data_IF_378537427425
#
_entry.id   IF_378537427425
#
_cell.length_a   1.000
_cell.length_b   1.000
_cell.length_c   1.000
_cell.angle_alpha   90.00
_cell.angle_beta   90.00
_cell.angle_gamma   90.00
#
_symmetry.space_group_name_H-M   'P 1'
#
loop_
_entity.id
_entity.type
_entity.pdbx_description
1 polymer ?
#
# COMPACT_ATOMS: atom_id res chain seq x y z
N UNK A 1 -9.80 -32.02 -20.40
CA UNK A 1 -10.88 -31.39 -20.68
C UNK A 1 -11.20 -30.35 -19.53
N UNK A 2 -10.24 -29.11 -19.34
CA UNK A 2 -10.56 -28.26 -18.01
C UNK A 2 -9.89 -26.54 -19.01
N UNK A 3 -10.93 -26.26 -19.53
CA UNK A 3 -10.71 -25.44 -20.60
C UNK A 3 -11.94 -24.03 -20.11
N UNK A 4 -12.97 -24.23 -18.88
CA UNK A 4 -14.53 -23.44 -18.89
C UNK A 4 -14.27 -22.63 -17.30
N UNK A 5 -13.23 -23.07 -16.60
CA UNK A 5 -13.49 -21.84 -15.41
C UNK A 5 -12.08 -20.50 -15.60
N UNK A 6 -11.35 -21.07 -15.89
CA UNK A 6 -10.09 -19.92 -16.09
C UNK A 6 -10.77 -18.45 -16.71
N UNK A 7 -11.98 -19.15 -17.74
CA UNK A 7 -12.50 -17.90 -18.70
C UNK A 7 -13.51 -16.62 -17.95
N UNK A 8 -14.19 -17.91 -17.36
CA UNK A 8 -15.11 -17.00 -15.97
C UNK A 8 -14.99 -16.28 -15.47
N UNK A 9 -13.66 -16.91 -14.53
CA UNK A 9 -13.09 -16.02 -13.54
C UNK A 9 -12.53 -14.89 -14.13
N UNK A 10 -11.93 -14.90 -15.12
CA UNK A 10 -11.50 -13.76 -15.84
C UNK A 10 -12.28 -12.93 -16.16
N UNK A 11 -13.35 -12.89 -16.40
CA UNK A 11 -14.42 -12.00 -17.20
C UNK A 11 -15.18 -11.47 -15.66
N UNK A 12 -15.43 -12.34 -14.65
CA UNK A 12 -16.40 -11.64 -13.61
C UNK A 12 -14.49 -10.36 -12.95
N UNK A 13 -13.28 -11.09 -12.80
CA UNK A 13 -12.49 -10.16 -12.14
C UNK A 13 -12.35 -8.45 -12.88
N UNK A 14 -12.72 -8.79 -14.46
CA UNK A 14 -12.23 -7.47 -15.19
C UNK A 14 -13.79 -6.61 -14.96
N UNK A 15 -14.94 -7.13 -15.01
CA UNK A 15 -16.38 -6.88 -14.37
C UNK A 15 -16.12 -5.77 -13.07
N UNK A 16 -15.52 -6.72 -12.17
CA UNK A 16 -15.43 -5.97 -10.98
C UNK A 16 -14.53 -5.03 -10.61
N UNK A 17 -13.21 -4.72 -11.54
CA UNK A 17 -12.60 -3.65 -11.96
C UNK A 17 -12.64 -2.90 -12.34
N UNK A 18 -13.62 -2.74 -13.38
CA UNK A 18 -14.03 -1.69 -14.27
C UNK A 18 -15.77 -1.08 -13.20
N UNK A 19 -16.18 -1.79 -12.52
CA UNK A 19 -17.57 -1.43 -11.87
C UNK A 19 -16.97 -0.62 -10.42
N UNK A 20 -16.17 -1.35 -10.10
CA UNK A 20 -15.39 -0.17 -9.18
C UNK A 20 -14.96 0.85 -9.40
N UNK A 21 -14.17 0.95 -10.11
CA UNK A 21 -13.64 2.32 -11.09
C UNK A 21 -14.60 3.17 -10.92
N UNK A 22 -15.52 3.15 -12.45
CA UNK A 22 -16.85 3.62 -12.32
C UNK A 22 -17.56 4.24 -10.62
N UNK A 23 -17.95 3.32 -10.44
CA UNK A 23 -18.22 4.09 -9.21
C UNK A 23 -17.82 5.10 -8.37
N UNK A 24 -16.35 4.95 -8.40
CA UNK A 24 -15.58 6.12 -7.73
C UNK A 24 -15.76 7.34 -8.46
N UNK A 25 -15.00 6.86 -10.02
CA UNK A 25 -15.29 8.39 -10.54
C UNK A 25 -16.65 8.67 -10.87
N UNK A 26 -17.84 7.85 -10.88
CA UNK A 26 -19.29 8.50 -10.41
C UNK A 26 -19.39 9.57 -9.51
N UNK A 27 -19.09 9.42 -8.41
CA UNK A 27 -19.82 9.68 -7.22
C UNK A 27 -18.66 10.98 -6.60
N UNK A 28 -17.92 11.47 -7.29
CA UNK A 28 -16.91 12.40 -7.22
C UNK A 28 -17.62 14.12 -7.42
N UNK A 29 -17.29 14.15 -6.02
CA UNK A 29 -17.96 15.65 -5.93
C UNK A 29 -16.38 17.14 -5.63
N UNK A 30 -16.75 18.00 -6.07
CA UNK A 30 -15.89 19.49 -6.42
C UNK A 30 -15.19 19.25 -4.98
N UNK A 31 -14.06 19.10 -4.61
CA UNK A 31 -13.76 19.52 -3.25
C UNK A 31 -13.73 20.70 -3.00
N UNK A 32 -13.56 22.45 -3.81
CA UNK A 32 -13.76 23.29 -3.72
C UNK A 32 -15.23 23.75 -3.16
N UNK A 33 -16.64 22.91 -3.80
CA UNK A 33 -17.81 23.08 -3.67
C UNK A 33 -17.89 22.76 -2.11
N UNK A 34 -17.56 21.90 -1.74
CA UNK A 34 -17.65 21.15 -0.38
C UNK A 34 -16.99 21.84 0.99
N UNK A 35 -16.02 22.64 0.44
CA UNK A 35 -15.18 23.22 1.53
C UNK A 35 -15.94 24.71 1.83
N UNK A 36 -16.79 25.11 0.75
CA UNK A 36 -17.68 26.78 0.56
C UNK A 36 -19.02 25.82 1.35
N UNK A 37 -19.80 24.91 1.22
CA UNK A 37 -21.01 24.09 1.77
C UNK A 37 -21.18 23.92 3.00
N UNK A 38 -21.62 24.68 3.91
CA UNK A 38 -21.81 25.12 5.18
C UNK A 38 -22.27 23.34 5.86
N UNK A 39 -22.90 22.96 4.74
CA UNK A 39 -23.51 21.64 5.59
C UNK A 39 -22.83 20.55 5.32
N UNK A 40 -21.36 20.83 4.38
CA UNK A 40 -20.43 19.57 4.79
C UNK A 40 -19.84 19.44 6.54
N UNK A 41 -19.18 18.20 6.82
CA UNK A 41 -18.88 18.13 8.45
C UNK A 41 -18.10 19.05 8.63
N UNK A 42 -17.38 20.17 9.44
CA UNK A 42 -16.77 21.04 9.81
C UNK A 42 -14.95 19.97 9.56
N UNK A 43 -14.99 19.03 9.87
CA UNK A 43 -13.59 17.83 10.01
C UNK A 43 -13.73 17.41 8.99
N UNK A 44 -14.54 17.55 7.77
CA UNK A 44 -14.04 17.30 6.55
C UNK A 44 -13.33 18.41 5.92
N UNK A 45 -14.40 19.32 5.63
CA UNK A 45 -14.29 20.90 5.29
C UNK A 45 -12.80 21.34 6.28
N UNK A 46 -11.98 20.97 7.08
CA UNK A 46 -10.56 20.91 7.68
C UNK A 46 -9.68 20.15 6.54
N UNK A 47 -10.05 18.79 6.30
CA UNK A 47 -9.02 17.80 5.68
C UNK A 47 -9.03 18.55 4.11
N UNK A 48 -10.33 18.51 3.78
CA UNK A 48 -10.42 19.02 1.96
C UNK A 48 -9.39 20.27 1.82
N UNK A 49 -9.46 21.57 2.67
CA UNK A 49 -8.57 22.38 2.92
C UNK A 49 -7.29 22.25 3.18
N UNK A 50 -6.61 21.26 4.33
CA UNK A 50 -5.17 20.57 4.24
C UNK A 50 -4.86 19.92 3.13
N UNK A 51 -5.93 19.27 2.54
CA UNK A 51 -5.62 18.97 0.97
C UNK A 51 -5.29 19.60 -0.25
N UNK A 52 -6.11 20.38 -0.11
CA UNK A 52 -6.14 21.83 -1.17
C UNK A 52 -4.67 22.78 -1.21
N UNK A 53 -4.57 22.87 0.46
CA UNK A 53 -3.26 23.63 0.32
C UNK A 53 -1.74 22.54 -0.27
N UNK A 54 -1.79 21.44 0.52
CA UNK A 54 -1.15 20.31 -0.05
C UNK A 54 -0.71 20.25 -1.48
N UNK A 55 -1.58 19.60 -1.97
CA UNK A 55 -2.07 19.90 -3.57
C UNK A 55 -1.16 20.69 -4.39
N UNK A 56 -1.45 22.04 -3.24
CA UNK A 56 -0.97 23.58 -4.17
C UNK A 56 0.40 23.57 -3.72
N UNK A 57 0.72 22.96 -2.83
CA UNK A 57 2.55 22.94 -2.54
C UNK A 57 3.11 21.57 -3.40
N UNK A 58 2.74 21.12 -3.68
CA UNK A 58 3.43 19.73 -4.51
C UNK A 58 3.16 20.75 -6.34
N UNK A 59 2.59 21.37 -6.77
CA UNK A 59 2.58 22.12 -7.82
C UNK A 59 3.79 22.99 -7.48
N UNK A 60 2.94 23.79 -6.66
CA UNK A 60 3.93 25.35 -6.98
C UNK A 60 5.30 25.06 -6.30
N UNK A 61 5.57 24.12 -5.46
CA UNK A 61 7.03 24.65 -4.54
C UNK A 61 8.04 22.94 -4.79
N UNK A 62 7.31 21.40 -5.59
CA UNK A 62 7.82 20.67 -6.13
C UNK A 62 7.73 20.59 -7.56
N UNK A 63 7.22 21.30 -8.46
CA UNK A 63 7.23 21.06 -10.00
C UNK A 63 6.55 19.72 -10.15
N UNK A 64 5.29 19.56 -9.49
CA UNK A 64 4.60 17.75 -9.69
C UNK A 64 3.55 18.56 -10.59
N UNK A 65 2.68 17.62 -11.18
CA UNK A 65 1.76 18.48 -12.57
C UNK A 65 1.08 18.75 -11.83
N UNK A 66 0.95 19.52 -12.73
CA UNK A 66 -0.87 20.75 -12.20
C UNK A 66 -2.03 19.70 -12.94
N UNK A 67 -2.36 18.68 -12.54
CA UNK A 67 -3.43 18.74 -13.28
C UNK A 67 -4.14 18.03 -12.53
N UNK A 68 -5.88 17.36 -13.07
CA UNK A 68 -7.12 17.37 -12.31
C UNK A 68 -7.23 16.31 -11.23
N UNK A 69 -5.85 15.60 -10.88
CA UNK A 69 -6.33 14.26 -9.73
C UNK A 69 -6.21 15.06 -7.91
N UNK A 70 -6.75 14.73 -7.14
CA UNK A 70 -6.81 15.55 -5.79
C UNK A 70 -8.23 16.78 -5.88
N UNK A 71 -8.52 17.11 -7.21
CA UNK A 71 -9.07 17.86 -7.10
C UNK A 71 -10.84 17.88 -6.72
N UNK A 72 -11.37 16.58 -6.57
CA UNK A 72 -12.34 16.05 -6.16
C UNK A 72 -12.13 15.17 -4.79
N UNK A 73 -13.57 14.62 -4.53
CA UNK A 73 -13.26 13.84 -2.99
C UNK A 73 -14.44 12.89 -3.24
N UNK A 74 -14.71 11.39 -3.27
CA UNK A 74 -15.43 10.98 -2.81
C UNK A 74 -15.02 10.05 -1.57
N UNK A 75 -16.19 9.52 -0.87
CA UNK A 75 -16.38 9.11 0.30
C UNK A 75 -16.92 7.49 -0.18
N UNK A 76 -16.27 6.48 0.08
CA UNK A 76 -16.23 5.08 -0.73
C UNK A 76 -17.09 4.20 0.68
N UNK A 77 -17.69 4.80 1.59
CA UNK A 77 -18.37 4.39 2.61
C UNK A 77 -17.52 2.92 3.62
N UNK A 78 -16.46 2.48 3.13
CA UNK A 78 -15.34 1.61 3.71
C UNK A 78 -14.58 1.72 3.76
N UNK A 79 -13.57 0.70 4.68
CA UNK A 79 -12.42 0.64 5.00
C UNK A 79 -10.65 0.78 4.40
N UNK A 80 -11.00 0.35 3.29
CA UNK A 80 -9.92 0.29 2.23
C UNK A 80 -10.66 0.18 0.85
N UNK A 81 -10.23 0.90 -0.17
CA UNK A 81 -10.59 1.18 -1.05
C UNK A 81 -10.87 0.08 -2.01
N UNK A 82 -9.37 -0.79 -1.83
CA UNK A 82 -9.52 -2.14 -2.66
C UNK A 82 -8.20 -2.94 -1.34
N UNK A 83 -8.90 -4.19 -1.62
CA UNK A 83 -7.93 -5.14 -0.99
C UNK A 83 -6.93 -6.12 -2.03
N UNK A 84 -5.77 -5.87 -1.45
CA UNK A 84 -4.88 -7.04 -2.29
C UNK A 84 -4.26 -8.46 -1.72
N UNK A 85 -4.79 -9.20 -2.84
CA UNK A 85 -4.14 -10.72 -2.44
C UNK A 85 -2.66 -10.95 -2.95
N UNK A 86 -2.13 -11.25 -1.86
CA UNK A 86 -0.66 -11.46 -2.10
C UNK A 86 -0.77 -13.11 -1.68
N UNK A 87 0.40 -13.84 -2.98
CA UNK A 87 0.58 -15.48 -2.62
C UNK A 87 1.62 -16.12 -3.05
N UNK A 88 2.46 -16.59 -2.33
CA UNK A 88 3.32 -17.29 -2.33
C UNK A 88 4.05 -19.19 -2.18
N UNK A 89 4.57 -19.98 -2.95
CA UNK A 89 4.71 -20.62 -2.52
C UNK A 89 4.83 -21.24 -0.94
N UNK A 90 4.57 -22.34 -0.16
CA UNK A 90 5.22 -22.45 1.06
C UNK A 90 6.43 -22.21 1.27
N UNK A 91 7.44 -22.56 0.49
CA UNK A 91 8.91 -22.79 0.89
C UNK A 91 9.56 -21.81 -0.16
N UNK A 92 8.88 -20.85 -0.77
CA UNK A 92 9.50 -19.67 -1.45
C UNK A 92 9.45 -18.29 -1.27
N UNK A 93 9.83 -17.22 -1.14
CA UNK A 93 9.56 -15.88 -1.15
C UNK A 93 9.35 -15.12 -2.29
N UNK A 94 9.21 -16.17 -3.83
CA UNK A 94 8.76 -15.52 -5.17
C UNK A 94 7.47 -15.41 -5.04
N UNK A 95 6.42 -14.05 -5.11
CA UNK A 95 4.93 -14.07 -4.98
C UNK A 95 4.73 -15.19 -6.31
N UNK A 96 3.20 -15.27 -6.51
CA UNK A 96 2.79 -15.74 -7.34
C UNK A 96 2.49 -14.45 -8.27
N UNK A 97 2.66 -14.39 -9.68
CA UNK A 97 2.48 -12.72 -10.24
C UNK A 97 1.14 -13.19 -11.52
N UNK A 98 0.63 -11.75 -11.55
CA UNK A 98 -0.51 -12.12 -12.08
C UNK A 98 -0.29 -10.85 -13.45
N UNK A 99 -0.45 -11.02 -14.45
CA UNK A 99 -0.59 -10.73 -15.93
C UNK A 99 -1.53 -9.63 -16.45
N UNK A 100 -1.34 -9.07 -16.52
CA UNK A 100 -2.73 -7.90 -16.96
C UNK A 100 -2.37 -7.41 -18.52
N UNK A 101 -2.60 -7.18 -19.58
CA UNK A 101 -3.00 -6.95 -20.79
C UNK A 101 -2.05 -5.33 -21.09
N UNK A 102 -2.11 -4.59 -20.22
CA UNK A 102 -1.83 -3.00 -20.00
C UNK A 102 -1.14 -3.01 -19.12
N UNK A 103 -1.32 -3.41 -17.86
CA UNK A 103 0.01 -3.38 -16.55
C UNK A 103 0.81 -3.99 -16.24
N UNK A 104 0.88 -5.13 -17.32
CA UNK A 104 2.07 -5.88 -17.31
C UNK A 104 1.81 -7.12 -16.20
N UNK A 105 3.00 -7.84 -15.61
CA UNK A 105 2.75 -8.92 -14.28
C UNK A 105 3.28 -8.02 -12.90
N UNK A 106 2.24 -8.23 -12.26
CA UNK A 106 2.33 -7.75 -10.59
C UNK A 106 2.45 -8.85 -9.82
N UNK A 107 2.79 -8.54 -8.29
CA UNK A 107 3.25 -9.67 -7.37
C UNK A 107 1.77 -9.57 -6.65
N UNK A 108 0.98 -9.11 -7.00
CA UNK A 108 -0.41 -9.48 -6.24
C UNK A 108 -2.24 -9.15 -7.14
N UNK A 109 -2.94 -9.58 -6.97
CA UNK A 109 -4.31 -8.94 -7.51
C UNK A 109 -4.69 -8.59 -6.40
N UNK A 110 -5.64 -6.90 -7.33
CA UNK A 110 -6.06 -5.93 -6.43
C UNK A 110 -7.95 -6.69 -6.85
N UNK A 111 -8.71 -6.05 -5.34
CA UNK A 111 -10.04 -6.24 -5.62
C UNK A 111 -10.60 -5.48 -5.16
N UNK A 112 -12.13 -4.47 -5.58
CA UNK A 112 -12.84 -3.72 -5.09
C UNK A 112 -13.45 -4.90 -4.24
N UNK A 113 -14.14 -5.66 -4.93
CA UNK A 113 -15.07 -7.01 -4.13
C UNK A 113 -14.08 -7.88 -2.77
N UNK A 114 -14.74 -7.57 -1.65
CA UNK A 114 -14.45 -7.99 -0.68
C UNK A 114 -14.39 -9.23 -0.74
N UNK A 115 -15.78 -10.39 -1.15
CA UNK A 115 -16.28 -11.24 -1.40
C UNK A 115 -15.07 -12.28 -2.49
N UNK A 116 -15.06 -11.74 -3.48
CA UNK A 116 -13.98 -12.19 -4.19
C UNK A 116 -12.54 -12.29 -3.68
N UNK A 117 -12.14 -11.01 -3.15
CA UNK A 117 -10.55 -11.46 -2.99
C UNK A 117 -10.36 -12.51 -1.55
N UNK A 118 -11.61 -12.48 -0.73
CA UNK A 118 -11.76 -13.70 0.40
C UNK A 118 -11.60 -15.22 -0.49
N UNK A 119 -12.58 -15.35 -1.51
CA UNK A 119 -12.51 -16.38 -2.17
C UNK A 119 -11.29 -16.49 -2.82
N UNK A 120 -10.47 -15.69 -3.62
CA UNK A 120 -9.43 -15.81 -4.21
C UNK A 120 -8.84 -16.45 -3.00
N UNK A 121 -8.55 -15.45 -2.15
CA UNK A 121 -7.39 -16.15 -1.09
C UNK A 121 -7.82 -17.72 -0.78
N UNK A 122 -9.21 -17.84 -0.66
CA UNK A 122 -9.30 -19.14 0.21
C UNK A 122 -8.78 -20.61 -1.15
N UNK A 123 -8.71 -19.97 -2.39
CA UNK A 123 -8.82 -21.17 -3.51
C UNK A 123 -6.90 -21.23 -3.14
N UNK A 124 -6.62 -19.73 -3.43
CA UNK A 124 -5.05 -19.97 -3.41
C UNK A 124 -4.76 -21.15 -2.02
N UNK A 125 -5.02 -20.81 -1.04
CA UNK A 125 -5.06 -21.39 0.21
C UNK A 125 -5.24 -23.00 -0.06
N UNK A 126 -6.32 -23.41 -0.59
CA UNK A 126 -6.10 -24.97 -0.88
C UNK A 126 -5.67 -24.99 -1.79
N UNK A 127 -4.80 -24.50 -2.80
CA UNK A 127 -3.66 -25.08 -3.20
C UNK A 127 -2.04 -25.41 -2.74
N UNK A 128 -2.14 -25.38 -1.23
CA UNK A 128 -0.89 -25.02 -0.17
C UNK A 128 -0.35 -23.79 -0.72
N UNK A 129 -0.93 -22.86 -0.73
CA UNK A 129 0.09 -21.25 -1.44
C UNK A 129 -0.06 -20.65 -0.02
N UNK A 130 1.25 -19.53 0.92
CA UNK A 130 0.68 -19.11 1.51
C UNK A 130 -0.13 -17.94 1.15
N UNK A 131 -0.86 -17.50 1.62
CA UNK A 131 -1.79 -16.51 1.18
C UNK A 131 -1.85 -15.72 2.16
N UNK A 132 -1.51 -13.74 1.62
CA UNK A 132 -1.73 -12.65 2.70
C UNK A 132 -2.67 -11.44 1.79
N UNK A 133 -3.88 -11.23 2.66
CA UNK A 133 -4.75 -10.06 2.23
C UNK A 133 -4.57 -9.00 3.08
N UNK A 134 -4.08 -7.77 2.47
CA UNK A 134 -4.50 -6.75 3.12
C UNK A 134 -4.84 -5.69 2.62
N UNK A 135 -5.72 -4.11 3.32
CA UNK A 135 -6.42 -3.14 2.96
C UNK A 135 -5.42 -2.58 2.03
N UNK A 136 -5.73 -1.89 0.85
CA UNK A 136 -5.45 -0.80 0.69
C UNK A 136 -5.75 1.08 0.48
N UNK A 137 -5.03 1.79 0.97
CA UNK A 137 -6.01 2.96 1.77
C UNK A 137 -6.20 4.03 0.25
N UNK A 138 -5.22 4.12 -0.35
CA UNK A 138 -5.02 4.72 -1.68
C UNK A 138 -5.48 3.97 -2.97
N UNK A 139 -5.75 4.70 -4.10
CA UNK A 139 -5.78 4.27 -5.40
C UNK A 139 -5.45 5.18 -6.45
N UNK A 140 -4.84 4.57 -7.37
CA UNK A 140 -4.37 5.92 -8.49
C UNK A 140 -4.01 5.11 -9.49
N UNK A 141 -4.61 5.67 -10.76
CA UNK A 141 -4.73 5.18 -11.86
C UNK A 141 -3.10 5.58 -12.88
N UNK A 142 -1.95 6.32 -12.25
CA UNK A 142 -0.80 6.94 -12.92
C UNK A 142 -0.96 7.93 -14.06
N UNK A 143 -1.68 8.72 -13.12
CA UNK A 143 -2.51 9.75 -14.42
C UNK A 143 -3.41 9.54 -15.86
N UNK A 144 -4.11 8.49 -15.39
CA UNK A 144 -4.87 7.88 -16.77
C UNK A 144 -5.81 8.55 -16.52
N UNK A 145 -6.41 8.74 -15.38
CA UNK A 145 -7.58 9.47 -14.68
C UNK A 145 -7.17 10.66 -13.65
N UNK A 146 -8.43 11.56 -13.72
CA UNK A 146 -8.20 12.55 -12.73
C UNK A 146 -8.72 11.72 -11.31
N UNK A 147 -8.08 11.07 -10.56
CA UNK A 147 -7.86 10.09 -9.06
C UNK A 147 -8.35 11.61 -8.15
N UNK A 148 -9.50 11.11 -7.29
CA UNK A 148 -10.22 11.82 -6.37
C UNK A 148 -9.13 11.52 -4.76
N UNK A 149 -9.71 12.30 -4.46
CA UNK A 149 -9.49 12.21 -2.79
C UNK A 149 -10.54 11.42 -2.31
N UNK A 150 -9.63 10.39 -1.61
CA UNK A 150 -11.01 9.02 -0.79
C UNK A 150 -10.89 9.37 0.57
N UNK A 151 -11.85 9.04 1.33
CA UNK A 151 -12.45 8.83 2.69
C UNK A 151 -11.32 8.30 3.28
N UNK A 152 -10.49 6.77 2.47
CA UNK A 152 -9.79 6.61 3.02
C UNK A 152 -8.35 7.15 3.43
N UNK A 153 -8.26 7.95 2.26
CA UNK A 153 -6.42 8.67 2.45
C UNK A 153 -7.06 9.86 3.53
N UNK A 154 -8.14 10.12 3.76
CA UNK A 154 -8.14 11.20 4.59
C UNK A 154 -8.51 10.68 6.35
N UNK A 155 -8.47 9.53 6.64
CA UNK A 155 -8.17 8.61 8.11
C UNK A 155 -6.92 9.46 8.46
N UNK A 156 -6.00 9.65 8.06
CA UNK A 156 -4.62 10.13 8.51
C UNK A 156 -4.11 11.67 8.89
N UNK A 157 -2.99 11.57 9.40
CA UNK A 157 -2.48 13.16 9.92
C UNK A 157 -2.45 13.56 8.36
N UNK A 158 -2.44 15.28 8.01
CA UNK A 158 -1.85 16.05 7.28
C UNK A 158 -0.51 15.69 6.65
N UNK A 159 0.66 15.08 7.62
CA UNK A 159 1.78 14.38 7.11
C UNK A 159 1.64 13.42 6.50
N UNK A 160 1.07 12.41 6.56
CA UNK A 160 0.59 11.37 5.85
C UNK A 160 -0.19 11.41 4.43
N UNK A 161 -0.99 12.43 4.68
CA UNK A 161 -1.53 12.68 3.15
C UNK A 161 -0.62 13.54 1.99
N UNK A 162 -0.01 14.50 2.91
CA UNK A 162 1.25 15.21 2.35
C UNK A 162 2.08 14.04 1.59
N UNK A 163 2.86 13.23 2.53
CA UNK A 163 3.13 12.44 1.87
C UNK A 163 2.92 11.36 0.49
N UNK A 164 1.76 11.00 0.83
CA UNK A 164 0.62 10.50 -0.29
C UNK A 164 0.06 10.82 -2.07
N UNK A 165 -0.07 12.58 -1.73
CA UNK A 165 -0.07 13.09 -2.72
C UNK A 165 0.86 13.50 -3.33
N UNK A 166 2.40 13.66 -3.08
CA UNK A 166 2.99 14.14 -3.39
C UNK A 166 3.94 12.51 -4.30
N UNK A 167 3.85 11.46 -3.22
CA UNK A 167 4.48 10.33 -4.21
C UNK A 167 3.11 9.74 -5.32
N UNK A 168 1.91 9.65 -5.18
CA UNK A 168 0.96 9.26 -6.31
C UNK A 168 1.25 10.33 -7.52
N UNK A 169 1.55 11.47 -7.48
CA UNK A 169 1.69 12.91 -8.31
C UNK A 169 3.02 12.95 -8.69
N UNK A 170 4.08 11.94 -8.47
CA UNK A 170 5.44 11.67 -8.91
C UNK A 170 5.27 10.63 -9.54
N UNK A 171 4.43 9.70 -9.54
CA UNK A 171 3.79 8.47 -10.48
C UNK A 171 3.49 9.12 -11.57
N UNK A 172 2.51 10.42 -11.75
CA UNK A 172 2.19 10.98 -12.78
C UNK A 172 3.19 11.65 -13.37
N UNK A 173 4.07 12.10 -12.60
CA UNK A 173 5.27 13.05 -13.41
C UNK A 173 6.07 12.48 -14.27
N UNK A 174 6.60 10.80 -13.52
CA UNK A 174 7.45 10.14 -14.13
C UNK A 174 7.40 8.36 -13.60
N UNK A 175 6.73 7.43 -14.90
CA UNK A 175 6.96 6.19 -15.28
C UNK A 175 7.59 5.56 -16.02
N UNK A 176 8.40 4.55 -15.94
CA UNK A 176 9.35 3.70 -16.69
C UNK A 176 7.94 2.28 -16.80
N UNK A 177 7.80 2.03 -18.21
CA UNK A 177 7.30 1.17 -18.08
C UNK A 177 8.07 -0.53 -17.84
N UNK A 178 8.04 -1.17 -16.87
CA UNK A 178 8.44 -2.52 -16.40
C UNK A 178 9.35 -2.50 -15.53
N UNK A 179 9.87 -1.28 -14.81
CA UNK A 179 10.42 -0.79 -14.15
C UNK A 179 10.62 -0.11 -12.57
N UNK A 180 9.35 -1.01 -11.71
CA UNK A 180 8.71 -0.90 -10.47
C UNK A 180 9.80 -0.35 -9.68
N UNK A 181 11.21 -0.99 -9.53
CA UNK A 181 12.05 -0.85 -9.08
C UNK A 181 12.46 0.63 -9.00
N UNK A 182 12.64 1.22 -9.62
CA UNK A 182 12.96 2.67 -10.54
C UNK A 182 11.44 3.58 -10.19
N UNK A 183 10.45 3.06 -10.30
CA UNK A 183 9.33 4.00 -10.00
C UNK A 183 9.00 4.23 -8.78
N UNK A 184 9.03 2.96 -7.94
CA UNK A 184 8.78 3.54 -6.36
C UNK A 184 10.01 3.82 -5.88
N UNK A 185 11.06 4.54 -6.19
CA UNK A 185 12.33 4.88 -5.93
C UNK A 185 12.26 6.03 -6.23
N UNK A 186 12.07 6.11 -7.36
CA UNK A 186 11.82 7.82 -7.18
C UNK A 186 10.55 8.23 -6.69
N UNK A 187 9.30 7.73 -6.62
CA UNK A 187 8.38 8.45 -6.15
C UNK A 187 8.49 8.36 -4.65
N UNK A 188 9.39 7.51 -3.54
CA UNK A 188 9.52 7.54 -2.54
C UNK A 188 10.80 9.15 -2.33
N UNK A 189 11.64 9.06 -3.20
CA UNK A 189 12.42 9.75 -3.33
C UNK A 189 11.72 11.51 -3.07
N UNK A 190 10.77 11.89 -4.19
CA UNK A 190 10.34 13.06 -4.40
C UNK A 190 8.94 13.04 -2.83
N UNK A 191 8.43 11.88 -2.58
CA UNK A 191 7.77 12.13 -1.19
C UNK A 191 8.41 12.59 0.03
N UNK A 192 9.70 11.99 0.05
CA UNK A 192 10.54 12.10 1.15
C UNK A 192 10.65 13.58 1.25
N UNK A 193 11.70 14.09 0.33
CA UNK A 193 12.21 15.65 0.46
C UNK A 193 10.62 16.59 0.08
N UNK A 194 9.73 16.07 -0.41
CA UNK A 194 8.46 17.15 -0.63
C UNK A 194 8.09 17.16 0.99
N UNK A 195 7.44 16.26 1.42
CA UNK A 195 6.74 16.01 3.01
C UNK A 195 8.08 16.74 3.84
N UNK A 196 8.79 16.73 3.72
CA UNK A 196 9.79 17.37 4.70
C UNK A 196 10.36 18.92 4.46
N UNK A 197 9.86 19.38 3.31
CA UNK A 197 9.87 20.69 2.60
C UNK A 197 8.27 21.22 2.98
N UNK A 198 7.19 20.67 3.08
CA UNK A 198 5.83 20.84 3.29
C UNK A 198 6.05 21.28 5.17
N UNK A 199 6.57 20.57 5.71
CA UNK A 199 6.59 20.48 7.22
C UNK A 199 7.22 21.69 7.38
N UNK A 200 8.49 22.35 7.08
CA UNK A 200 9.25 22.99 7.14
C UNK A 200 8.42 24.35 6.71
N UNK A 201 8.05 24.27 5.66
CA UNK A 201 7.39 25.52 5.00
C UNK A 201 5.80 25.47 5.90
N UNK A 202 5.37 24.89 6.52
CA UNK A 202 4.29 25.33 7.72
C UNK A 202 4.52 25.81 9.19
N UNK A 203 5.79 25.70 9.28
CA UNK A 203 6.17 25.43 10.59
C UNK A 203 5.95 24.46 11.58
N UNK A 204 5.45 23.29 11.26
CA UNK A 204 5.59 21.76 11.78
C UNK A 204 7.06 20.78 12.21
N UNK A 205 7.38 21.69 13.50
CA UNK A 205 8.06 21.38 14.25
C UNK A 205 8.23 19.71 14.17
N UNK A 206 6.93 20.22 15.18
CA UNK A 206 6.89 18.47 16.14
C UNK A 206 6.42 17.40 14.67
N UNK A 207 5.52 17.76 13.75
CA UNK A 207 5.41 16.63 12.80
C UNK A 207 6.92 16.48 11.82
N UNK A 208 7.81 17.05 11.71
CA UNK A 208 8.63 16.80 11.16
C UNK A 208 9.82 15.92 12.23
N UNK A 209 10.00 16.42 12.77
CA UNK A 209 10.33 15.05 14.17
C UNK A 209 9.90 13.88 14.31
N UNK A 210 8.40 14.04 14.28
CA UNK A 210 7.65 12.25 14.28
C UNK A 210 7.81 11.86 12.83
N UNK A 211 7.61 12.16 11.65
CA UNK A 211 8.16 11.85 10.94
C UNK A 211 9.44 11.29 10.32
N UNK A 212 10.60 12.08 10.84
CA UNK A 212 11.95 11.42 10.64
C UNK A 212 11.99 10.05 11.76
N UNK A 213 11.58 10.67 13.05
CA UNK A 213 11.32 9.22 13.39
C UNK A 213 10.51 7.89 13.05
N UNK A 214 9.55 7.54 12.16
CA UNK A 214 8.86 7.10 11.65
C UNK A 214 9.63 6.34 10.31
N UNK A 215 10.54 7.45 9.60
CA UNK A 215 11.17 6.86 8.79
C UNK A 215 12.25 6.21 9.27
N UNK A 216 12.78 6.36 10.43
CA UNK A 216 14.38 5.16 10.30
C UNK A 216 13.13 3.84 11.33
N UNK A 217 12.34 4.26 11.72
CA UNK A 217 11.73 3.21 12.16
C UNK A 217 11.54 1.89 11.62
N UNK A 218 10.85 2.55 10.44
CA UNK A 218 10.48 1.57 9.07
C UNK A 218 11.73 1.37 8.65
N UNK A 219 12.69 1.72 8.62
CA UNK A 219 13.91 1.70 7.83
C UNK A 219 14.81 0.06 8.82
N UNK A 220 14.43 0.29 10.14
CA UNK A 220 14.98 -0.37 10.90
C UNK A 220 13.94 -1.68 10.87
N UNK A 221 12.40 -1.81 10.87
CA UNK A 221 11.97 -3.03 10.29
C UNK A 221 11.75 -3.42 8.79
N UNK A 222 12.13 -2.55 7.74
CA UNK A 222 12.44 -3.41 6.74
C UNK A 222 13.78 -4.32 6.58
N UNK A 223 15.15 -4.15 7.54
CA UNK A 223 16.14 -4.55 7.62
C UNK A 223 15.68 -5.49 8.54
N UNK A 224 14.70 -5.71 9.98
CA UNK A 224 14.69 -7.05 10.32
C UNK A 224 14.10 -8.13 9.20
N UNK A 225 13.07 -7.43 7.97
CA UNK A 225 12.30 -8.08 7.14
C UNK A 225 13.00 -8.93 6.45
N UNK A 226 14.76 -7.95 5.30
CA UNK A 226 15.43 -8.27 4.79
C UNK A 226 16.05 -9.69 5.42
N UNK A 227 17.08 -9.07 6.81
CA UNK A 227 17.56 -10.20 7.23
C UNK A 227 16.48 -11.56 7.49
N UNK A 228 15.44 -11.68 8.10
CA UNK A 228 14.74 -12.47 7.84
C UNK A 228 14.64 -13.65 6.22
N UNK A 229 14.16 -12.65 5.57
CA UNK A 229 14.26 -13.00 3.84
C UNK A 229 15.31 -13.82 3.54
N UNK A 230 16.83 -13.44 4.16
CA UNK A 230 17.94 -13.99 3.79
C UNK A 230 18.46 -15.29 4.55
N UNK A 231 17.48 -15.23 5.60
CA UNK A 231 17.45 -16.43 6.42
C UNK A 231 16.33 -17.76 5.47
N UNK A 232 15.56 -17.31 5.38
CA UNK A 232 14.50 -18.48 4.83
C UNK A 232 15.22 -18.84 3.14
N UNK A 233 15.66 -17.73 2.68
CA UNK A 233 16.20 -18.38 1.51
C UNK A 233 17.62 -19.39 1.54
N UNK A 234 18.27 -19.34 2.56
CA UNK A 234 19.30 -20.91 3.01
C UNK A 234 18.26 -21.62 3.54
N UNK A 235 17.37 -21.59 4.05
CA UNK A 235 16.30 -22.71 4.35
C UNK A 235 15.60 -22.99 3.36
N UNK A 236 15.02 -22.78 2.62
CA UNK A 236 14.36 -22.90 0.94
C UNK A 236 15.56 -23.44 0.40
N UNK A 237 16.57 -22.97 0.43
CA UNK A 237 17.83 -23.70 -0.64
C UNK A 237 18.69 -24.93 -0.39
N UNK A 238 18.16 -25.27 1.08
CA UNK A 238 19.22 -27.04 1.48
C UNK A 238 18.15 -28.03 1.38
N UNK A 239 19.10 -28.88 1.65
CA UNK A 239 18.57 -30.88 0.90
C UNK A 239 17.03 -31.25 2.18
N UNK A 240 16.77 -30.30 2.95
CA UNK A 240 16.02 -30.27 4.00
C UNK A 240 14.51 -31.19 3.28
N UNK A 241 13.95 -32.03 4.13
CA UNK A 241 12.72 -32.54 3.38
C UNK A 241 11.69 -31.54 4.20
N UNK A 242 10.51 -31.85 3.45
CA UNK A 242 9.48 -30.85 3.65
C UNK A 242 8.70 -30.67 5.25
N UNK A 243 8.55 -31.44 6.08
CA UNK A 243 8.94 -31.08 7.61
C UNK A 243 9.92 -30.61 8.25
N UNK A 244 10.96 -30.87 7.80
CA UNK A 244 12.07 -29.85 8.81
C UNK A 244 12.22 -28.59 7.74
N UNK A 245 12.13 -28.38 6.98
CA UNK A 245 12.04 -27.24 6.09
C UNK A 245 10.86 -26.45 6.76
N UNK A 246 9.47 -26.81 6.97
CA UNK A 246 8.31 -25.91 7.73
C UNK A 246 9.06 -25.86 9.50
N UNK A 247 9.63 -26.78 9.87
CA UNK A 247 10.06 -26.30 11.32
C UNK A 247 10.97 -25.42 11.43
N UNK A 248 12.21 -25.39 10.21
CA UNK A 248 13.11 -24.23 9.96
C UNK A 248 12.40 -22.75 9.88
N UNK A 249 11.36 -22.73 8.75
CA UNK A 249 10.81 -21.36 8.65
C UNK A 249 9.83 -21.24 9.72
N UNK A 250 9.67 -21.75 10.47
CA UNK A 250 8.60 -21.77 11.72
C UNK A 250 9.47 -20.70 12.89
N UNK A 251 10.81 -21.81 13.10
CA UNK A 251 11.74 -21.13 13.97
C UNK A 251 12.71 -19.41 13.54
N UNK A 252 12.71 -19.30 12.05
CA UNK A 252 13.54 -18.22 11.44
C UNK A 252 12.27 -17.27 12.18
N UNK A 253 10.68 -17.20 11.59
CA UNK A 253 9.47 -16.63 11.98
C UNK A 253 10.08 -16.16 13.56
N UNK A 254 10.05 -16.81 14.44
CA UNK A 254 10.12 -16.47 15.88
C UNK A 254 11.03 -15.42 16.26
N UNK A 255 12.27 -15.96 15.50
CA UNK A 255 13.56 -15.19 15.65
C UNK A 255 13.08 -13.72 14.99
N UNK A 256 12.35 -13.62 14.07
CA UNK A 256 12.09 -12.02 13.24
C UNK A 256 11.29 -11.69 14.70
N UNK A 257 10.25 -12.28 15.06
CA UNK A 257 9.27 -11.55 15.91
C UNK A 257 10.21 -11.27 17.53
N UNK A 258 11.29 -12.05 18.10
CA UNK A 258 12.03 -11.92 19.43
C UNK A 258 13.24 -10.57 18.89
N UNK A 259 13.71 -10.71 17.72
CA UNK A 259 14.09 -9.07 17.58
C UNK A 259 13.08 -8.20 17.58
N UNK A 260 12.13 -7.99 16.56
CA UNK A 260 11.36 -6.70 16.91
C UNK A 260 11.06 -6.92 18.09
N UNK A 261 10.24 -7.42 19.06
CA UNK A 261 10.23 -6.88 20.17
C UNK A 261 11.24 -6.32 21.08
N UNK A 262 13.16 -6.90 21.14
CA UNK A 262 13.85 -6.49 21.82
C UNK A 262 14.34 -5.03 21.26
N UNK A 263 14.26 -4.73 19.52
CA UNK A 263 13.87 -3.20 18.90
C UNK A 263 13.00 -2.63 19.37
N UNK A 264 11.50 -2.94 19.90
CA UNK A 264 10.59 -2.39 20.24
C UNK A 264 10.88 -1.63 21.53
N UNK A 265 11.32 -2.61 22.48
CA UNK A 265 11.31 -2.41 23.61
C UNK A 265 12.12 -1.66 24.22
N UNK A 266 13.92 -1.84 23.34
CA UNK A 266 14.55 -0.61 23.98
C UNK A 266 14.83 0.28 23.12
N UNK A 267 14.95 0.34 21.37
CA UNK A 267 15.72 0.94 20.36
C UNK A 267 14.73 2.05 20.67
N UNK A 268 13.38 1.57 20.59
CA UNK A 268 12.25 2.53 19.88
C UNK A 268 11.34 3.09 21.40
N UNK A 269 12.02 3.01 22.38
CA UNK A 269 11.29 3.25 23.84
C UNK A 269 10.08 2.83 23.95
N UNK A 270 9.34 1.38 23.73
CA UNK A 270 8.35 1.21 23.09
C UNK A 270 7.34 1.24 22.45
N UNK A 271 7.51 1.64 21.40
CA UNK A 271 7.04 2.04 19.98
C UNK A 271 5.97 0.99 19.82
N UNK A 272 4.64 1.12 19.56
CA UNK A 272 3.89 -0.27 18.87
C UNK A 272 3.42 -0.22 17.83
N UNK A 273 3.77 0.23 16.88
CA UNK A 273 2.76 1.24 15.27
C UNK A 273 3.60 -0.30 14.82
N UNK A 274 4.29 -0.97 14.66
CA UNK A 274 4.26 -2.26 13.74
C UNK A 274 3.58 -3.87 14.14
N UNK A 275 3.23 -4.03 15.65
CA UNK A 275 2.46 -4.75 16.72
C UNK A 275 1.44 -5.72 15.82
N UNK A 276 0.54 -4.76 15.39
CA UNK A 276 -0.27 -5.28 14.33
C UNK A 276 -0.06 -6.34 13.74
N UNK A 277 1.39 -6.01 12.21
CA UNK A 277 2.01 -6.61 11.69
C UNK A 277 2.94 -7.63 12.32
N UNK A 278 3.33 -7.60 13.43
CA UNK A 278 4.11 -9.14 13.99
C UNK A 278 2.55 -9.71 14.59
N UNK A 279 1.72 -8.84 14.93
CA UNK A 279 0.82 -10.38 15.87
C UNK A 279 -0.35 -11.05 14.93
N UNK A 280 -0.29 -10.21 13.75
CA UNK A 280 -0.77 -11.46 12.91
C UNK A 280 0.12 -12.69 11.96
N UNK A 281 -0.58 -13.71 11.35
CA UNK A 281 0.44 -14.66 10.84
C UNK A 281 1.50 -14.12 10.04
N UNK A 282 2.49 -15.06 10.16
CA UNK A 282 3.75 -14.54 9.22
C UNK A 282 3.72 -15.43 8.15
N UNK A 283 4.13 -15.01 6.77
CA UNK A 283 4.22 -16.55 6.00
C UNK A 283 4.76 -15.36 4.42
N UNK A 284 5.46 -16.46 4.12
CA UNK A 284 5.86 -15.69 2.32
C UNK A 284 5.35 -14.78 1.55
N UNK A 285 3.88 -14.96 1.52
CA UNK A 285 3.21 -14.08 0.76
C UNK A 285 3.33 -12.69 1.60
N UNK A 286 2.89 -12.38 2.99
CA UNK A 286 3.36 -11.52 3.96
C UNK A 286 4.89 -10.81 3.81
N UNK A 287 6.07 -11.64 3.57
CA UNK A 287 7.15 -11.44 3.20
C UNK A 287 7.30 -10.73 1.80
N UNK A 288 6.74 -11.46 0.36
CA UNK A 288 6.62 -10.46 -0.34
C UNK A 288 5.69 -9.25 -0.73
N UNK A 289 4.46 -9.23 0.37
CA UNK A 289 4.15 -7.94 0.60
C UNK A 289 4.94 -6.81 0.97
N UNK A 290 6.20 -7.22 1.75
CA UNK A 290 6.70 -6.24 2.65
C UNK A 290 8.08 -5.58 2.37
#
# INVERSE_FOLDING_TARGET
MASGVTGCTSISYYAQSLEGHVEIMAARKNVGKLIRDPSTPKALRAKLTSATAIRRFATEELALPDNSSYRSYVDVGRNDVTLAVFAAPQFSLAPVTWCFPVFGCVPYKGYFSRKDAFENAAALQRRGLDVYVTGITAYSTLGWFSDPLLSTMLRQNDTYLASLVFHELAHQKVYVNGDSAFNEAFAVSVETTGTRKWLRATGNRAGLRSYEADRKRKADFLGLISKTRDELKQVYGSPRGPEQMAAAKAAAIDRLRMRYRQMRDKRWAGYRGYDAWFDSPINNAKFAAT
#
